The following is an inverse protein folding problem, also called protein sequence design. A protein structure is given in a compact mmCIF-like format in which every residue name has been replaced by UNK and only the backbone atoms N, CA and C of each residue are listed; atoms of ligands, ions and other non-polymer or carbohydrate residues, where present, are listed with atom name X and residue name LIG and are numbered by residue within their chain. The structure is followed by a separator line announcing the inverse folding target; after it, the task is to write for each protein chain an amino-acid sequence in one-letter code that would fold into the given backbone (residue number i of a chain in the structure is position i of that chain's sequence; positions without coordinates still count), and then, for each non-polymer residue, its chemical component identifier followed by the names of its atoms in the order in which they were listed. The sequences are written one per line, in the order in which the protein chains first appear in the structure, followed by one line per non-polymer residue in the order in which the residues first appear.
data_IF_572821352782
#
_entry.id   IF_572821352782
#
_cell.length_a   1.000
_cell.length_b   1.000
_cell.length_c   1.000
_cell.angle_alpha   90.00
_cell.angle_beta   90.00
_cell.angle_gamma   90.00
#
_symmetry.space_group_name_H-M   'P 1'
#
loop_
_entity.id
_entity.type
_entity.pdbx_description
1 polymer ?
#
# COMPACT_ATOMS: atom_id res chain seq x y z
N UNK A 1 4.04 21.63 5.30
CA UNK A 1 3.42 22.68 6.13
C UNK A 1 4.51 22.96 7.10
N UNK A 2 5.25 22.15 7.85
CA UNK A 2 6.22 22.09 8.77
C UNK A 2 7.56 22.63 8.21
N UNK A 3 7.68 22.20 6.79
CA UNK A 3 8.67 23.13 6.16
C UNK A 3 9.04 24.60 5.75
N UNK A 4 7.53 25.13 5.26
CA UNK A 4 7.59 26.12 5.04
C UNK A 4 7.57 26.91 6.94
N UNK A 5 7.49 26.51 7.24
CA UNK A 5 7.09 26.69 9.05
C UNK A 5 8.69 26.71 9.39
N UNK A 6 9.74 26.32 8.99
CA UNK A 6 11.14 25.93 9.76
C UNK A 6 11.83 26.86 8.83
N UNK A 7 11.80 27.02 7.70
CA UNK A 7 12.70 28.51 6.76
C UNK A 7 12.35 29.63 7.11
N UNK A 8 10.73 30.16 8.12
CA UNK A 8 10.70 31.17 8.68
C UNK A 8 10.97 30.80 10.34
N UNK A 9 11.38 29.68 10.99
CA UNK A 9 11.97 29.58 12.27
C UNK A 9 13.69 29.86 12.10
N UNK A 10 13.83 29.43 10.98
CA UNK A 10 15.22 29.53 10.97
C UNK A 10 15.94 31.37 11.14
N UNK A 11 15.07 31.79 10.38
CA UNK A 11 16.03 33.10 10.70
C UNK A 11 15.99 33.68 12.49
N UNK A 12 15.42 33.22 13.10
CA UNK A 12 15.49 33.36 14.96
C UNK A 12 16.46 32.51 15.14
N UNK A 13 16.42 31.32 14.78
CA UNK A 13 17.29 29.91 15.54
C UNK A 13 17.88 29.31 14.44
N UNK A 14 18.85 28.80 14.17
CA UNK A 14 19.57 28.13 13.13
C UNK A 14 19.16 26.50 13.68
N UNK A 15 18.91 26.72 14.63
CA UNK A 15 18.65 24.85 15.40
C UNK A 15 17.57 24.18 14.92
N UNK A 16 16.68 25.41 14.29
CA UNK A 16 15.14 24.57 13.78
C UNK A 16 15.52 24.42 11.94
N UNK A 17 16.64 24.40 11.42
CA UNK A 17 17.55 24.04 9.97
C UNK A 17 17.56 22.39 10.10
N UNK A 18 17.18 21.96 11.66
CA UNK A 18 17.17 20.28 11.82
C UNK A 18 15.90 19.75 11.34
N UNK A 19 14.96 20.62 11.30
CA UNK A 19 13.20 20.53 10.17
C UNK A 19 13.36 20.28 8.48
N UNK A 20 14.94 20.53 7.88
CA UNK A 20 14.78 20.50 6.40
C UNK A 20 15.02 19.29 6.24
N UNK A 21 16.39 18.59 6.89
CA UNK A 21 16.57 17.27 6.60
C UNK A 21 15.35 16.00 6.64
N UNK A 22 15.50 15.64 5.18
CA UNK A 22 14.35 14.24 4.87
C UNK A 22 14.08 13.49 6.14
N UNK A 23 15.62 12.87 6.26
CA UNK A 23 15.63 11.54 7.11
C UNK A 23 15.05 12.26 8.30
N UNK A 24 15.36 13.17 9.16
CA UNK A 24 14.39 13.92 10.55
C UNK A 24 13.15 14.15 9.95
N UNK A 25 12.39 14.47 9.29
CA UNK A 25 10.88 15.09 8.71
C UNK A 25 10.55 12.91 8.37
N UNK A 26 11.23 12.34 7.84
CA UNK A 26 10.26 10.88 7.59
C UNK A 26 10.43 10.05 9.21
N UNK A 27 11.53 10.10 10.14
CA UNK A 27 11.09 9.57 11.10
C UNK A 27 9.80 10.34 12.42
N UNK A 28 9.85 11.74 11.87
CA UNK A 28 9.38 12.40 12.81
C UNK A 28 7.35 12.00 12.13
N UNK A 29 7.56 11.78 10.95
CA UNK A 29 6.42 11.49 9.79
C UNK A 29 6.09 10.03 10.45
N UNK A 30 6.46 9.59 10.79
CA UNK A 30 6.44 7.81 11.34
C UNK A 30 5.91 7.85 12.79
N UNK A 31 6.29 8.80 13.56
CA UNK A 31 6.27 8.98 14.96
C UNK A 31 4.83 10.04 15.35
N UNK A 32 4.66 10.78 14.42
CA UNK A 32 3.41 11.26 14.21
C UNK A 32 1.80 10.77 13.54
N UNK A 33 2.11 9.69 12.34
CA UNK A 33 1.19 9.58 12.01
C UNK A 33 1.30 7.52 12.77
N UNK A 34 1.87 6.72 13.54
CA UNK A 34 1.75 6.17 14.92
C UNK A 34 0.94 6.49 16.07
N UNK A 35 1.45 7.98 16.50
CA UNK A 35 0.77 8.56 17.42
C UNK A 35 -0.33 8.60 17.23
N UNK A 36 -0.90 9.18 16.00
CA UNK A 36 -2.18 9.72 15.74
C UNK A 36 -3.25 8.51 15.74
N UNK A 37 -2.37 7.09 15.19
CA UNK A 37 -3.06 5.85 15.13
C UNK A 37 -3.54 5.34 16.48
N UNK A 38 -2.50 5.34 17.39
CA UNK A 38 -2.91 4.57 18.68
C UNK A 38 -3.41 5.57 19.62
N UNK A 39 -3.71 6.81 19.71
CA UNK A 39 -4.92 7.19 20.03
C UNK A 39 -6.19 7.72 19.72
N UNK A 40 -6.47 7.65 17.93
CA UNK A 40 -7.81 7.63 17.78
C UNK A 40 -8.09 6.40 17.49
N UNK A 41 -7.54 4.92 17.42
CA UNK A 41 -7.68 4.03 17.40
C UNK A 41 -8.81 3.48 18.26
N UNK A 42 -8.67 3.91 19.43
CA UNK A 42 -9.66 3.35 20.49
C UNK A 42 -11.08 4.05 20.31
N UNK A 43 -10.78 5.20 20.09
CA UNK A 43 -11.81 6.30 20.10
C UNK A 43 -12.59 5.54 18.98
N UNK A 44 -12.37 5.28 17.98
CA UNK A 44 -12.53 4.70 16.28
C UNK A 44 -13.52 3.39 16.88
N UNK A 45 -12.81 2.53 17.26
CA UNK A 45 -13.08 1.23 17.34
C UNK A 45 -14.48 1.38 18.31
N UNK A 46 -14.78 2.25 19.70
CA UNK A 46 -15.41 1.93 20.33
C UNK A 46 -17.01 2.64 19.29
N UNK A 47 -17.03 3.61 18.74
CA UNK A 47 -18.17 4.64 17.66
C UNK A 47 -18.62 3.04 16.69
N UNK A 48 -17.50 2.79 16.15
CA UNK A 48 -18.30 1.34 15.45
C UNK A 48 -19.10 0.64 16.13
N UNK A 49 -18.55 0.00 17.53
CA UNK A 49 -18.80 -0.82 17.80
C UNK A 49 -19.94 -0.54 18.40
N UNK A 50 -20.28 0.60 18.51
CA UNK A 50 -21.35 1.49 19.21
C UNK A 50 -22.56 1.51 18.11
N UNK A 51 -22.18 1.79 17.13
CA UNK A 51 -23.09 1.92 15.33
C UNK A 51 -23.27 1.03 15.03
N UNK A 52 -22.93 -0.62 15.38
CA UNK A 52 -22.86 -1.91 14.95
C UNK A 52 -22.49 -1.84 13.57
N UNK A 53 -21.08 -1.12 13.46
CA UNK A 53 -20.74 -1.48 12.06
C UNK A 53 -19.74 -2.49 12.15
N UNK A 54 -20.38 -3.85 11.85
CA UNK A 54 -19.60 -4.86 12.28
C UNK A 54 -19.63 -5.99 11.07
N UNK A 55 -18.20 -6.55 10.54
CA UNK A 55 -18.45 -7.04 8.98
C UNK A 55 -19.19 -8.43 9.28
N UNK A 56 -20.06 -8.53 8.30
CA UNK A 56 -21.06 -9.59 7.54
C UNK A 56 -20.37 -10.78 7.29
N UNK A 57 -20.03 -11.66 7.83
CA UNK A 57 -19.20 -13.17 7.12
C UNK A 57 -20.21 -13.49 6.19
N UNK A 58 -19.10 -13.66 5.21
CA UNK A 58 -20.08 -14.89 4.22
C UNK A 58 -20.38 -16.32 4.22
N UNK A 59 -21.40 -16.93 4.08
CA UNK A 59 -21.72 -18.15 4.43
C UNK A 59 -20.45 -19.19 3.69
N UNK A 60 -20.40 -18.60 2.78
CA UNK A 60 -19.51 -19.95 2.39
C UNK A 60 -17.47 -19.76 2.55
N UNK A 61 -17.46 -19.28 3.55
CA UNK A 61 -15.59 -18.60 3.94
C UNK A 61 -15.83 -20.07 5.21
N UNK A 62 -14.71 -20.02 6.20
CA UNK A 62 -14.30 -21.20 6.03
C UNK A 62 -15.03 -21.22 7.96
N UNK A 63 -15.21 -21.98 8.43
CA UNK A 63 -16.21 -22.16 9.24
C UNK A 63 -15.50 -21.21 10.88
N UNK A 64 -14.38 -21.08 10.83
CA UNK A 64 -13.26 -20.39 11.72
C UNK A 64 -13.66 -18.82 11.81
N UNK A 65 -14.25 -18.65 11.03
CA UNK A 65 -14.94 -17.24 10.50
C UNK A 65 -15.86 -16.59 11.29
N UNK A 66 -17.13 -17.62 11.49
CA UNK A 66 -18.11 -17.42 12.59
C UNK A 66 -17.85 -16.57 13.37
N UNK A 67 -16.69 -17.11 14.29
CA UNK A 67 -16.33 -16.57 15.41
C UNK A 67 -15.93 -14.74 15.38
N UNK A 68 -15.58 -14.12 14.34
CA UNK A 68 -15.31 -12.78 14.07
C UNK A 68 -17.03 -12.15 13.75
N UNK A 69 -17.88 -12.84 13.89
CA UNK A 69 -18.94 -11.67 13.09
C UNK A 69 -18.97 -10.93 14.51
N UNK A 70 -19.19 -9.54 14.01
CA UNK A 70 -19.73 -8.25 14.90
C UNK A 70 -18.02 -7.85 14.96
N UNK A 71 -17.33 -8.12 14.51
CA UNK A 71 -15.40 -7.08 14.79
C UNK A 71 -16.02 -5.91 14.13
N UNK A 72 -15.60 -4.74 14.04
CA UNK A 72 -15.46 -3.78 13.49
C UNK A 72 -15.18 -3.77 12.62
N UNK A 73 -15.44 -3.28 11.47
CA UNK A 73 -14.80 -2.88 9.95
C UNK A 73 -14.36 -1.29 9.51
N UNK A 74 -13.83 -1.09 8.59
CA UNK A 74 -13.89 0.20 7.95
C UNK A 74 -12.64 1.15 8.72
N UNK A 75 -11.97 0.36 9.50
CA UNK A 75 -10.67 0.51 10.10
C UNK A 75 -9.25 0.93 9.46
N UNK A 76 -9.52 1.08 7.78
CA UNK A 76 -8.70 1.71 6.77
C UNK A 76 -9.01 3.01 7.19
N UNK A 77 -10.06 3.76 7.43
CA UNK A 77 -10.03 5.13 7.78
C UNK A 77 -9.18 5.78 8.38
N UNK A 78 -9.05 5.12 9.48
CA UNK A 78 -7.93 5.06 10.55
C UNK A 78 -6.13 5.48 9.94
N UNK A 79 -6.06 4.47 9.33
CA UNK A 79 -4.68 4.84 8.48
C UNK A 79 -4.82 5.83 7.45
N UNK A 80 -5.64 5.86 6.49
CA UNK A 80 -5.62 6.90 5.90
C UNK A 80 -5.81 8.33 6.57
N UNK A 81 -6.36 9.16 7.32
CA UNK A 81 -6.37 10.12 8.15
C UNK A 81 -5.00 10.31 8.70
N UNK A 82 -4.41 9.29 9.50
CA UNK A 82 -3.06 9.10 10.05
C UNK A 82 -2.26 9.28 8.69
N UNK A 83 -2.17 8.60 7.47
CA UNK A 83 -1.24 9.17 6.58
C UNK A 83 -1.21 10.52 5.81
N UNK A 84 -2.41 11.17 5.74
CA UNK A 84 -2.74 12.58 5.26
C UNK A 84 -2.28 13.15 6.42
N UNK A 85 -2.75 12.97 7.38
CA UNK A 85 -2.16 14.60 8.54
C UNK A 85 -0.73 14.49 8.66
N UNK A 86 0.19 13.25 8.71
CA UNK A 86 1.31 13.20 8.71
C UNK A 86 1.94 13.86 7.34
N UNK A 87 1.62 12.92 6.53
CA UNK A 87 1.96 13.24 4.83
C UNK A 87 2.12 14.67 4.95
N UNK A 88 0.97 15.80 5.06
CA UNK A 88 1.12 17.36 5.24
C UNK A 88 1.56 17.57 6.21
N UNK A 89 1.79 17.48 6.92
CA UNK A 89 2.68 18.06 8.17
C UNK A 89 3.87 18.24 7.56
N UNK A 90 4.73 17.00 7.54
CA UNK A 90 6.01 16.90 7.58
C UNK A 90 6.84 16.66 5.87
N UNK A 91 6.15 16.64 4.60
CA UNK A 91 6.65 16.70 3.45
C UNK A 91 6.38 18.44 3.14
N UNK A 92 7.41 18.58 2.00
CA UNK A 92 7.46 19.61 1.07
C UNK A 92 6.11 19.56 0.14
N UNK A 93 5.04 20.40 0.20
CA UNK A 93 4.09 20.30 -0.18
C UNK A 93 4.19 20.86 -1.94
N UNK A 94 5.46 21.71 -2.27
CA UNK A 94 5.72 21.95 -3.43
C UNK A 94 6.13 20.80 -4.60
N UNK A 95 6.39 19.79 -3.77
CA UNK A 95 6.29 18.30 -4.46
C UNK A 95 5.16 17.86 -5.47
N UNK A 96 5.07 17.88 -6.67
CA UNK A 96 4.27 16.85 -7.24
C UNK A 96 3.92 15.54 -7.15
N UNK A 97 4.94 14.86 -6.72
CA UNK A 97 5.07 13.42 -5.73
C UNK A 97 4.49 13.16 -5.05
N UNK A 98 4.43 13.85 -4.22
CA UNK A 98 3.43 13.61 -2.44
C UNK A 98 2.25 14.08 -3.21
N UNK A 99 1.70 14.81 -3.93
CA UNK A 99 0.54 15.08 -3.99
C UNK A 99 -0.06 13.88 -4.66
N UNK A 100 0.60 13.49 -5.92
CA UNK A 100 -0.03 11.93 -6.61
C UNK A 100 0.03 11.04 -5.88
N UNK A 101 0.97 10.91 -4.46
CA UNK A 101 0.72 9.36 -4.00
C UNK A 101 -0.38 9.86 -3.24
N UNK A 102 -0.63 10.75 -2.68
CA UNK A 102 -1.50 11.21 -1.65
C UNK A 102 -2.97 11.00 -1.46
N UNK A 103 -3.39 11.74 -3.19
CA UNK A 103 -4.15 11.98 -3.57
C UNK A 103 -4.87 10.29 -4.38
N UNK A 104 -4.56 9.87 -5.26
CA UNK A 104 -4.15 8.26 -5.40
C UNK A 104 -4.94 7.57 -4.23
N UNK A 105 -4.31 7.48 -2.79
CA UNK A 105 -3.94 6.78 -1.84
C UNK A 105 -5.44 7.38 -1.13
N UNK A 106 -5.66 8.18 -1.33
CA UNK A 106 -6.95 8.50 -1.02
C UNK A 106 -8.41 8.69 -1.74
N UNK A 107 -8.18 9.05 -2.84
CA UNK A 107 -9.49 8.72 -4.20
C UNK A 107 -9.58 7.09 -3.88
N UNK A 108 -8.43 5.77 -4.21
CA UNK A 108 -9.31 4.49 -3.91
C UNK A 108 -9.38 4.44 -2.44
N UNK A 109 -9.33 4.83 -1.33
CA UNK A 109 -9.72 5.04 -0.16
C UNK A 109 -11.58 5.38 -0.31
N UNK A 110 -11.96 6.48 -1.10
CA UNK A 110 -12.64 6.88 -1.28
C UNK A 110 -13.61 5.99 -1.83
N UNK A 111 -13.07 5.01 -2.92
CA UNK A 111 -13.79 4.11 -3.94
C UNK A 111 -14.31 2.76 -2.54
N UNK A 112 -13.46 2.44 -1.80
CA UNK A 112 -13.33 1.38 -0.87
C UNK A 112 -14.40 1.83 0.44
N UNK A 113 -14.59 2.73 1.07
CA UNK A 113 -15.77 3.42 1.86
C UNK A 113 -16.67 3.60 0.94
N UNK A 114 -16.79 3.52 -0.55
CA UNK A 114 -18.16 3.64 -0.78
C UNK A 114 -18.63 1.88 -0.96
N UNK A 115 -17.80 1.27 -1.06
CA UNK A 115 -17.70 -0.03 -0.63
C UNK A 115 -18.44 -0.71 0.34
N UNK A 116 -17.72 -0.38 1.31
CA UNK A 116 -17.81 -0.94 2.44
C UNK A 116 -19.23 -0.24 3.10
N UNK A 117 -19.44 1.15 3.01
CA UNK A 117 -20.78 1.75 3.30
C UNK A 117 -22.13 1.00 2.90
N UNK A 118 -21.59 0.29 1.86
CA UNK A 118 -23.25 -0.58 1.08
C UNK A 118 -22.99 -1.69 1.74
N UNK A 119 -22.02 -2.21 1.80
CA UNK A 119 -22.38 -3.49 2.79
C UNK A 119 -22.30 -3.21 3.91
N UNK A 120 -21.72 -2.53 5.07
CA UNK A 120 -22.41 -2.03 6.20
C UNK A 120 -24.11 -1.45 6.07
N UNK A 121 -24.45 -0.41 6.05
CA UNK A 121 -25.38 0.07 6.30
C UNK A 121 -26.68 -0.28 5.49
N UNK A 122 -26.55 -0.43 4.14
CA UNK A 122 -27.68 -0.99 3.12
C UNK A 122 -27.50 -2.40 3.33
N UNK A 123 -26.84 -3.18 4.08
CA UNK A 123 -26.55 -4.74 4.27
C UNK A 123 -26.62 -5.26 3.01
N UNK A 124 -26.04 -4.93 1.86
CA UNK A 124 -26.05 -5.32 0.47
C UNK A 124 -24.79 -6.54 0.71
N UNK A 125 -24.72 -7.30 0.93
CA UNK A 125 -23.57 -8.26 0.36
C UNK A 125 -22.64 -8.09 -0.33
N UNK A 126 -22.94 -7.61 -1.83
CA UNK A 126 -22.33 -7.46 -2.99
C UNK A 126 -21.74 -6.19 -2.83
N UNK A 127 -21.80 -4.96 -2.17
CA UNK A 127 -21.52 -3.98 -2.10
C UNK A 127 -21.29 -2.79 -3.48
N UNK A 128 -20.36 -2.47 -4.14
CA UNK A 128 -20.02 -1.62 -5.24
C UNK A 128 -19.92 -3.21 -6.35
N UNK A 129 -21.01 -2.87 -7.47
CA UNK A 129 -20.59 -3.45 -8.47
C UNK A 129 -18.99 -3.83 -8.81
N UNK A 130 -18.77 -4.79 -9.31
CA UNK A 130 -16.85 -4.93 -9.44
C UNK A 130 -16.19 -4.51 -11.20
N UNK A 131 -17.75 -3.80 -11.87
CA UNK A 131 -17.70 -3.20 -12.83
C UNK A 131 -17.31 -1.76 -12.39
N UNK A 132 -18.27 -1.23 -12.17
CA UNK A 132 -18.02 0.11 -11.34
C UNK A 132 -17.00 0.18 -10.36
N UNK A 133 -16.51 -0.57 -9.76
CA UNK A 133 -15.23 -0.59 -8.89
C UNK A 133 -14.25 -0.30 -10.17
N UNK A 134 -13.71 -1.12 -10.66
CA UNK A 134 -12.60 -1.39 -11.57
C UNK A 134 -13.01 -0.30 -12.44
N UNK A 135 -14.41 0.05 -12.94
CA UNK A 135 -14.29 2.03 -13.84
C UNK A 135 -13.20 2.66 -13.05
N UNK A 136 -13.71 2.93 -11.55
CA UNK A 136 -13.62 4.32 -10.97
C UNK A 136 -11.54 4.13 -10.11
N UNK A 137 -11.63 2.42 -10.13
CA UNK A 137 -10.06 2.54 -10.05
C UNK A 137 -8.90 2.73 -11.61
N UNK A 138 -9.72 2.56 -12.44
CA UNK A 138 -9.03 2.91 -13.81
C UNK A 138 -8.70 4.13 -14.05
N UNK A 139 -10.12 5.05 -14.12
CA UNK A 139 -9.71 6.23 -13.77
C UNK A 139 -8.83 7.35 -13.41
N UNK A 140 -9.20 6.70 -11.83
CA UNK A 140 -7.99 7.56 -11.02
C UNK A 140 -6.45 6.81 -11.47
N UNK A 141 -6.58 5.77 -11.62
CA UNK A 141 -5.18 5.20 -11.91
C UNK A 141 -4.27 5.71 -12.99
N UNK A 142 -5.73 5.96 -14.27
CA UNK A 142 -4.97 6.44 -15.48
C UNK A 142 -4.61 8.34 -15.11
N UNK A 143 -5.45 8.56 -15.10
CA UNK A 143 -5.24 9.86 -14.43
C UNK A 143 -3.57 10.32 -13.40
N UNK A 144 -3.27 9.33 -12.26
CA UNK A 144 -2.15 9.52 -12.10
C UNK A 144 -0.93 8.88 -12.78
N UNK A 145 -1.24 8.09 -13.92
CA UNK A 145 -0.03 7.86 -14.71
C UNK A 145 0.08 8.57 -16.12
N UNK A 146 -1.47 9.23 -16.21
CA UNK A 146 -0.57 10.36 -17.03
C UNK A 146 -0.19 11.68 -16.79
N UNK A 147 -0.47 11.97 -15.15
CA UNK A 147 -0.01 12.83 -15.13
C UNK A 147 1.52 12.56 -14.18
N UNK A 148 2.08 11.60 -13.83
CA UNK A 148 3.15 11.28 -13.85
C UNK A 148 4.19 11.11 -15.09
N UNK A 149 3.52 10.99 -16.53
CA UNK A 149 4.15 10.46 -18.10
C UNK A 149 4.73 12.04 -18.19
N UNK A 150 3.49 13.17 -18.13
CA UNK A 150 3.77 14.43 -18.87
C UNK A 150 4.44 15.53 -17.39
N UNK A 151 4.77 15.28 -16.30
CA UNK A 151 5.63 15.67 -15.35
C UNK A 151 6.89 15.00 -15.57
N UNK A 152 7.05 14.15 -16.38
CA UNK A 152 8.55 13.76 -15.82
C UNK A 152 9.47 14.62 -16.77
N UNK A 153 10.97 14.82 -15.98
CA UNK A 153 11.85 15.56 -16.54
C UNK A 153 12.76 15.05 -17.48
N UNK A 154 12.78 13.22 -17.68
CA UNK A 154 14.09 12.88 -18.05
C UNK A 154 13.13 11.67 -19.30
N UNK A 155 14.06 11.22 -19.84
CA UNK A 155 13.37 9.73 -20.46
C UNK A 155 13.54 8.61 -19.26
N UNK A 156 14.39 8.60 -18.78
CA UNK A 156 14.88 7.93 -17.35
C UNK A 156 13.26 7.50 -16.80
N UNK A 157 12.65 8.69 -16.66
CA UNK A 157 11.68 8.84 -15.48
C UNK A 157 10.43 8.00 -16.22
N UNK A 158 10.30 7.85 -17.51
CA UNK A 158 9.06 6.98 -18.02
C UNK A 158 9.94 5.49 -18.72
N UNK A 159 10.74 5.39 -18.66
CA UNK A 159 11.60 3.89 -18.67
C UNK A 159 11.34 2.99 -18.06
N UNK A 160 11.32 1.77 -18.02
CA UNK A 160 11.23 0.56 -17.25
C UNK A 160 12.55 -0.28 -17.37
N UNK A 161 13.42 -0.31 -15.65
CA UNK A 161 14.29 -1.19 -15.52
C UNK A 161 14.52 -2.03 -15.43
N UNK A 162 14.93 -3.01 -15.17
CA UNK A 162 15.26 -4.72 -15.18
C UNK A 162 16.36 -4.42 -14.29
N UNK A 163 15.70 -5.17 -13.18
CA UNK A 163 16.72 -5.69 -12.10
C UNK A 163 17.86 -6.50 -12.75
N UNK A 164 19.02 -6.30 -12.27
CA UNK A 164 19.76 -7.25 -12.60
C UNK A 164 21.25 -7.31 -13.86
N UNK A 165 20.21 -6.52 -14.88
CA UNK A 165 20.89 -5.78 -15.89
C UNK A 165 20.58 -4.20 -15.63
N UNK A 166 22.50 -3.85 -15.68
CA UNK A 166 22.95 -2.72 -15.96
C UNK A 166 22.71 -1.79 -16.89
N UNK A 167 22.55 -1.92 -17.98
CA UNK A 167 22.12 -0.57 -19.20
C UNK A 167 21.17 -1.14 -19.92
N UNK A 168 20.09 -2.61 -19.47
CA UNK A 168 18.65 -2.70 -19.66
C UNK A 168 17.62 -1.84 -19.28
N UNK A 169 16.77 -0.67 -19.67
CA UNK A 169 15.66 0.44 -19.69
C UNK A 169 15.17 0.01 -20.82
N UNK A 170 13.95 -0.29 -20.52
CA UNK A 170 12.58 -0.57 -21.91
C UNK A 170 12.08 1.14 -21.94
N UNK A 171 12.10 1.63 -22.85
CA UNK A 171 11.11 2.89 -22.77
C UNK A 171 9.94 2.45 -24.07
N UNK A 172 8.90 2.39 -23.62
CA UNK A 172 7.44 1.54 -24.13
C UNK A 172 6.83 3.17 -24.66
N UNK A 173 7.51 4.06 -24.42
CA UNK A 173 6.58 5.20 -24.81
C UNK A 173 5.49 5.57 -24.31
N UNK A 174 4.36 6.01 -24.80
CA UNK A 174 2.67 6.09 -24.39
C UNK A 174 2.18 5.45 -23.54
N UNK A 175 2.93 3.78 -24.15
CA UNK A 175 2.55 2.11 -23.01
C UNK A 175 2.52 2.35 -22.00
N UNK A 176 3.54 3.13 -21.23
CA UNK A 176 3.86 3.35 -19.99
C UNK A 176 2.75 3.98 -18.99
N UNK A 177 1.84 4.68 -19.55
CA UNK A 177 0.54 4.95 -19.12
C UNK A 177 -0.41 4.28 -18.56
N UNK A 178 -0.85 3.43 -19.69
CA UNK A 178 -1.53 1.88 -20.20
C UNK A 178 -0.90 0.69 -18.89
N UNK A 179 0.45 0.74 -18.65
CA UNK A 179 1.08 -0.33 -17.68
C UNK A 179 1.11 0.35 -16.68
N UNK A 180 1.29 1.48 -15.95
CA UNK A 180 1.07 2.21 -14.48
C UNK A 180 0.18 2.11 -14.14
N UNK A 181 -0.82 2.39 -15.27
CA UNK A 181 -2.45 2.23 -14.74
C UNK A 181 -2.53 0.75 -14.47
N UNK A 182 -2.54 -0.29 -14.93
CA UNK A 182 -2.69 -1.84 -14.74
C UNK A 182 -1.82 -1.83 -13.33
N UNK A 183 -1.00 -1.60 -13.23
CA UNK A 183 0.21 -1.71 -11.92
C UNK A 183 -0.60 -1.21 -10.65
N UNK A 184 -1.12 -0.17 -10.86
CA UNK A 184 -1.88 0.76 -9.18
C UNK A 184 -3.29 -0.06 -9.40
N UNK A 185 -3.99 -0.28 -10.61
CA UNK A 185 -5.39 -1.18 -10.49
C UNK A 185 -5.24 -2.52 -9.34
N UNK A 186 -4.07 -3.10 -10.28
CA UNK A 186 -3.46 -4.58 -10.13
C UNK A 186 -3.11 -4.97 -8.60
N UNK A 187 -2.43 -4.01 -8.46
CA UNK A 187 -1.87 -4.10 -6.68
C UNK A 187 -3.15 -3.50 -5.57
N UNK A 188 -3.77 -2.40 -5.86
CA UNK A 188 -5.03 -2.44 -5.36
C UNK A 188 -5.67 -3.82 -4.82
N UNK A 189 -6.05 -4.22 -5.84
CA UNK A 189 -6.96 -5.42 -5.83
C UNK A 189 -6.02 -6.78 -5.05
N UNK A 190 -5.06 -6.69 -5.20
CA UNK A 190 -3.97 -7.39 -5.05
C UNK A 190 -3.80 -7.74 -3.10
N UNK A 191 -3.69 -6.14 -3.10
CA UNK A 191 -3.87 -6.08 -1.23
C UNK A 191 -5.14 -6.17 -0.90
N UNK A 192 -6.24 -5.91 -1.08
CA UNK A 192 -7.44 -6.34 -0.47
C UNK A 192 -7.62 -7.96 -1.13
N UNK A 193 -7.56 -8.62 -1.86
CA UNK A 193 -7.45 -9.61 -2.21
C UNK A 193 -6.59 -10.52 -0.50
N UNK A 194 -5.21 -9.87 -0.48
CA UNK A 194 -4.55 -10.38 0.86
C UNK A 194 -5.77 -10.37 1.98
N UNK A 195 -6.16 -9.10 2.11
CA UNK A 195 -7.07 -8.79 3.37
C UNK A 195 -7.86 -9.88 3.95
N UNK A 196 -7.41 -10.91 4.06
CA UNK A 196 -8.80 -12.13 4.71
C UNK A 196 -8.30 -12.57 5.78
N UNK A 197 -6.87 -12.39 6.44
CA UNK A 197 -7.26 -13.12 7.66
C UNK A 197 -6.18 -11.41 8.54
N UNK A 198 -6.51 -12.21 9.88
CA UNK A 198 -6.15 -11.13 10.86
C UNK A 198 -4.70 -10.25 10.63
N UNK A 199 -4.53 -8.80 10.14
CA UNK A 199 -2.81 -8.88 10.27
C UNK A 199 -2.38 -9.20 8.83
N UNK A 200 -2.75 -9.73 8.16
CA UNK A 200 -1.93 -10.50 7.30
C UNK A 200 -1.57 -9.56 6.21
N UNK A 201 -2.70 -8.94 5.69
CA UNK A 201 -2.48 -7.97 4.41
C UNK A 201 -1.21 -6.36 5.17
N UNK A 202 -1.36 -5.80 6.33
CA UNK A 202 -0.83 -5.02 6.88
C UNK A 202 0.40 -4.88 7.24
N UNK A 203 0.94 -5.69 7.33
CA UNK A 203 2.59 -5.95 7.90
C UNK A 203 3.40 -5.98 6.76
N UNK A 204 2.55 -7.14 5.74
CA UNK A 204 3.11 -6.92 4.14
C UNK A 204 3.80 -5.59 3.79
N UNK A 205 2.45 -5.16 3.83
CA UNK A 205 1.85 -3.64 3.12
C UNK A 205 3.07 -2.40 3.74
N UNK A 206 3.56 -2.54 4.97
CA UNK A 206 4.15 -2.16 6.21
C UNK A 206 5.95 -1.88 5.71
N UNK A 207 6.37 -3.23 5.57
CA UNK A 207 7.21 -4.32 5.34
C UNK A 207 7.90 -3.46 3.71
N UNK A 208 6.86 -3.47 2.52
CA UNK A 208 7.25 -3.19 1.41
C UNK A 208 7.12 -1.29 1.07
N UNK A 209 5.93 -0.99 1.76
CA UNK A 209 6.30 0.79 1.84
C UNK A 209 7.46 0.88 2.49
N UNK A 210 8.09 0.48 3.18
CA UNK A 210 9.24 1.08 4.18
C UNK A 210 10.32 0.42 2.94
N UNK A 211 10.71 -0.32 2.37
CA UNK A 211 11.86 -0.78 1.33
C UNK A 211 11.63 0.12 0.47
N UNK A 212 10.25 0.48 -0.57
CA UNK A 212 10.12 1.78 -1.59
C UNK A 212 10.46 3.07 -0.66
N UNK A 213 10.26 4.19 0.14
CA UNK A 213 10.46 4.55 1.25
C UNK A 213 11.89 5.06 0.65
N UNK A 214 12.98 3.71 1.39
CA UNK A 214 14.48 3.74 1.27
C UNK A 214 14.90 3.84 -0.41
N UNK A 215 14.12 3.16 -1.12
CA UNK A 215 14.34 3.26 -2.70
C UNK A 215 14.18 4.88 -3.28
N UNK A 216 12.95 5.45 -3.27
CA UNK A 216 12.65 6.53 -3.42
C UNK A 216 13.96 7.43 -2.94
N UNK A 217 14.36 7.35 -1.41
CA UNK A 217 15.31 8.21 -0.87
C UNK A 217 16.47 8.08 -1.93
N UNK A 218 16.91 7.07 -2.33
CA UNK A 218 18.01 6.21 -2.48
C UNK A 218 17.74 7.31 -4.08
N UNK A 219 16.48 7.14 -4.85
CA UNK A 219 16.99 7.38 -6.03
C UNK A 219 16.66 8.98 -6.50
N UNK A 220 16.04 9.77 -5.01
CA UNK A 220 16.33 10.89 -5.23
C UNK A 220 17.60 11.53 -4.89
N UNK A 221 18.41 10.75 -4.56
CA UNK A 221 19.88 11.13 -3.86
C UNK A 221 20.77 11.05 -4.77
N UNK A 222 21.56 11.99 -5.53
CA UNK A 222 22.30 12.48 -5.97
C UNK A 222 23.59 11.12 -6.76
N UNK A 223 24.05 11.55 -5.02
CA UNK A 223 25.53 10.55 -4.55
C UNK A 223 25.15 9.30 -4.49
N UNK A 224 24.09 8.51 -4.00
CA UNK A 224 23.51 7.33 -3.57
C UNK A 224 23.11 6.66 -5.27
N UNK A 225 22.18 7.22 -6.14
CA UNK A 225 21.60 6.92 -7.42
C UNK A 225 23.13 6.51 -7.90
N UNK A 226 24.15 7.30 -7.89
CA UNK A 226 25.33 6.97 -8.82
C UNK A 226 26.13 5.73 -8.00
N UNK A 227 26.20 6.38 -6.79
CA UNK A 227 26.87 4.82 -6.44
C UNK A 227 26.06 3.62 -6.21
N UNK A 228 24.91 3.49 -6.42
CA UNK A 228 23.86 2.24 -6.55
C UNK A 228 23.90 1.56 -8.37
N UNK A 229 24.31 2.95 -9.14
CA UNK A 229 23.76 2.69 -10.16
C UNK A 229 22.36 2.52 -10.85
N UNK A 230 21.29 3.19 -10.16
CA UNK A 230 20.52 3.62 -10.37
C UNK A 230 19.78 4.85 -11.03
N UNK A 231 18.76 5.17 -11.52
CA UNK A 231 18.37 6.38 -11.95
C UNK A 231 18.08 7.53 -10.86
N UNK A 232 18.55 8.51 -11.11
CA UNK A 232 18.50 9.62 -10.39
C UNK A 232 17.12 10.23 -10.78
N UNK A 233 16.19 10.43 -9.76
CA UNK A 233 15.09 10.83 -10.08
C UNK A 233 14.62 12.04 -9.22
N UNK A 234 14.55 13.48 -9.80
CA UNK A 234 14.76 14.63 -8.70
C UNK A 234 13.29 14.57 -8.35
N UNK A 235 13.33 15.10 -6.84
CA UNK A 235 12.26 14.92 -6.01
C UNK A 235 11.91 14.09 -5.61
N UNK A 236 12.30 12.42 -6.29
CA UNK A 236 11.64 11.51 -5.24
C UNK A 236 11.86 10.99 -3.87
N UNK A 237 12.88 11.42 -3.66
CA UNK A 237 13.14 11.50 -1.98
C UNK A 237 12.38 12.33 -1.19
N UNK A 238 10.84 12.65 -1.55
CA UNK A 238 10.29 13.31 -0.47
C UNK A 238 9.24 12.27 -0.23
N UNK A 239 9.27 10.99 -1.71
CA UNK A 239 8.10 10.03 -0.90
C UNK A 239 8.40 9.46 0.00
N UNK A 240 9.56 9.28 0.28
CA UNK A 240 10.59 8.77 1.98
C UNK A 240 9.51 9.08 3.10
N UNK A 241 8.68 10.51 3.24
CA UNK A 241 8.16 10.96 4.30
C UNK A 241 6.26 10.11 4.25
N UNK A 242 6.02 10.25 2.93
CA UNK A 242 4.72 9.87 3.02
C UNK A 242 4.93 7.97 3.09
N UNK A 243 6.06 7.29 2.86
CA UNK A 243 6.24 5.94 2.99
C UNK A 243 6.33 5.79 4.23
N UNK A 244 6.93 6.79 5.20
CA UNK A 244 6.87 7.13 6.53
C UNK A 244 5.88 7.39 7.30
N UNK A 245 4.70 7.87 7.08
CA UNK A 245 3.17 8.08 7.46
C UNK A 245 2.66 6.41 7.10
N UNK A 246 3.13 5.84 6.46
CA UNK A 246 2.54 4.51 6.18
C UNK A 246 3.20 3.49 6.87
N UNK A 247 4.20 3.71 7.08
CA UNK A 247 4.52 2.68 8.09
C UNK A 247 4.29 3.05 9.54
N UNK A 248 4.12 4.68 9.91
CA UNK A 248 3.62 4.96 11.24
C UNK A 248 2.43 4.17 11.62
N UNK A 249 1.19 4.47 10.31
CA UNK A 249 -0.18 4.59 10.50
C UNK A 249 -0.34 2.79 10.40
N UNK A 250 0.54 1.88 9.50
CA UNK A 250 0.28 0.68 9.49
C UNK A 250 0.41 -0.26 10.43
N UNK A 251 1.58 0.36 11.42
CA UNK A 251 2.23 0.23 12.38
C UNK A 251 1.32 -0.34 13.53
N UNK A 252 0.58 1.22 13.75
CA UNK A 252 -0.28 1.94 15.00
C UNK A 252 -1.82 1.09 13.97
N UNK A 253 -2.06 0.59 13.31
CA UNK A 253 -3.13 0.28 12.83
C UNK A 253 -3.17 -1.44 13.62
N UNK A 254 -2.03 -2.24 13.36
CA UNK A 254 -1.56 -3.77 13.27
C UNK A 254 -1.74 -3.72 14.64
N UNK A 255 -1.58 -2.70 15.63
CA UNK A 255 -1.74 -2.51 17.03
C UNK A 255 -3.50 -3.42 17.45
N UNK A 256 -4.09 -3.08 16.77
CA UNK A 256 -5.55 -3.24 16.84
C UNK A 256 -6.07 -4.50 16.36
N UNK A 257 -5.40 -4.57 14.92
CA UNK A 257 -5.82 -6.08 13.77
C UNK A 257 -5.15 -6.89 13.63
N UNK A 258 -3.86 -7.10 14.61
CA UNK A 258 -3.40 -8.62 14.97
C UNK A 258 -4.09 -9.32 15.70
N UNK A 259 -3.74 -10.77 15.46
CA UNK A 259 -4.66 -11.73 15.66
C UNK A 259 -4.98 -11.88 17.28
N UNK A 260 -6.11 -11.83 18.31
CA UNK A 260 -7.54 -11.38 17.41
C UNK A 260 -7.84 -10.46 16.86
N UNK A 261 -7.93 -10.04 15.36
CA UNK A 261 -8.42 -8.47 15.52
C UNK A 261 -9.79 -7.66 16.38
N UNK A 262 -9.06 -6.68 16.52
CA UNK A 262 -10.24 -5.56 17.71
C UNK A 262 -11.05 -4.68 16.47
N UNK A 263 -10.08 -5.17 15.17
CA UNK A 263 -11.26 -3.99 14.01
C UNK A 263 -10.25 -4.67 12.75
N UNK A 264 -11.23 -4.73 11.32
CA UNK A 264 -11.02 -4.91 10.34
C UNK A 264 -10.46 -3.91 9.68
N UNK A 265 -9.47 -3.93 8.60
CA UNK A 265 -9.01 -2.76 7.47
C UNK A 265 -10.41 -2.40 6.60
N UNK A 266 -10.90 -3.44 5.95
CA UNK A 266 -11.62 -3.11 4.82
C UNK A 266 -11.60 -2.58 3.66
N UNK A 267 -12.33 -2.42 2.73
CA UNK A 267 -11.50 -2.07 1.30
C UNK A 267 -11.34 -0.91 1.23
N UNK A 268 -11.51 0.32 2.60
CA UNK A 268 -10.90 1.64 2.55
C UNK A 268 -9.67 1.73 2.50
N UNK A 269 -9.09 0.61 3.69
CA UNK A 269 -7.55 0.53 3.71
C UNK A 269 -6.99 -0.18 2.65
N UNK A 270 -7.30 -1.23 2.36
CA UNK A 270 -6.88 -2.58 1.48
C UNK A 270 -6.29 -1.59 -0.23
N UNK A 271 -7.54 -1.51 -0.69
CA UNK A 271 -7.19 -0.95 -2.10
C UNK A 271 -6.54 0.37 -1.60
N UNK A 272 -6.44 1.20 -0.77
CA UNK A 272 -5.98 2.09 -0.92
C UNK A 272 -4.17 1.97 -0.63
N UNK A 273 -4.23 1.18 0.27
CA UNK A 273 -2.80 0.80 0.41
C UNK A 273 -1.93 0.06 -1.02
N UNK A 274 -2.84 -0.84 -1.65
CA UNK A 274 -2.10 -1.07 -2.77
C UNK A 274 -1.60 -0.44 -3.81
N UNK A 275 -2.88 0.54 -4.16
CA UNK A 275 -2.61 2.16 -4.50
C UNK A 275 -1.52 2.60 -4.30
N UNK A 276 -1.28 2.80 -3.68
CA UNK A 276 -0.40 3.73 -2.51
C UNK A 276 1.43 2.89 -3.16
N UNK A 277 1.59 1.52 -2.97
CA UNK A 277 2.12 1.27 -3.07
C UNK A 277 3.07 1.30 -4.86
N UNK A 278 1.70 0.92 -5.17
CA UNK A 278 2.21 1.22 -6.89
C UNK A 278 2.69 2.04 -7.25
N UNK A 279 2.31 3.21 -6.83
CA UNK A 279 2.29 4.99 -7.21
C UNK A 279 3.94 5.20 -6.73
N UNK A 280 4.69 4.79 -5.44
CA UNK A 280 5.49 4.55 -4.96
C UNK A 280 6.54 4.16 -5.71
N UNK A 281 6.44 2.92 -6.15
CA UNK A 281 7.05 2.05 -6.86
C UNK A 281 7.26 2.82 -8.31
N UNK A 282 6.31 3.37 -9.34
CA UNK A 282 6.23 4.24 -10.35
C UNK A 282 7.22 5.19 -10.15
N UNK A 283 7.20 5.84 -9.20
CA UNK A 283 7.91 7.33 -9.23
C UNK A 283 8.93 6.78 -9.03
N UNK A 284 9.46 5.86 -8.62
CA UNK A 284 11.13 5.45 -7.89
C UNK A 284 11.12 4.57 -8.91
N UNK A 285 10.96 4.29 -10.06
CA UNK A 285 10.97 3.44 -11.09
C UNK A 285 11.73 1.74 -10.93
N UNK A 286 11.26 1.22 -9.75
CA UNK A 286 11.58 0.01 -9.33
C UNK A 286 10.17 -1.12 -9.60
N UNK A 287 9.36 -0.83 -10.78
CA UNK A 287 7.86 -1.01 -10.65
C UNK A 287 8.25 -3.16 -10.65
N UNK A 288 9.26 -3.36 -11.07
CA UNK A 288 9.80 -5.12 -11.49
C UNK A 288 10.25 -5.46 -10.19
N UNK A 289 11.26 -5.23 -8.98
CA UNK A 289 11.30 -5.33 -7.96
C UNK A 289 10.26 -5.06 -7.19
N UNK A 290 9.13 -4.10 -7.65
CA UNK A 290 8.09 -3.93 -6.76
C UNK A 290 7.49 -5.71 -6.96
N UNK A 291 7.05 -5.70 -7.67
CA UNK A 291 6.94 -7.27 -7.75
C UNK A 291 7.46 -8.42 -7.15
N UNK A 292 8.85 -8.58 -6.74
CA UNK A 292 9.01 -9.23 -5.94
C UNK A 292 8.63 -9.40 -4.74
N UNK A 293 9.00 -7.89 -4.05
CA UNK A 293 9.04 -7.72 -2.29
C UNK A 293 7.64 -7.45 -2.56
N UNK A 294 6.49 -7.53 -3.49
CA UNK A 294 5.16 -7.37 -3.23
C UNK A 294 4.57 -9.23 -3.35
N UNK A 295 5.71 -10.19 -3.84
CA UNK A 295 5.01 -11.56 -4.12
C UNK A 295 4.42 -12.12 -3.23
N UNK A 296 4.03 -11.60 -2.19
CA UNK A 296 3.20 -12.58 -1.66
C UNK A 296 1.88 -11.88 -1.63
N UNK A 297 1.42 -10.67 -2.00
CA UNK A 297 0.13 -9.78 -2.80
C UNK A 297 0.11 -10.67 -4.45
N UNK A 298 1.05 -10.79 -4.91
CA UNK A 298 0.90 -11.77 -6.58
C UNK A 298 0.39 -12.61 -6.64
N UNK A 299 1.08 -13.70 -5.87
CA UNK A 299 1.03 -15.07 -5.38
C UNK A 299 -0.51 -15.12 -4.95
N UNK A 300 -1.00 -14.78 -4.22
CA UNK A 300 -2.22 -14.60 -3.55
C UNK A 300 -3.48 -13.96 -4.95
N UNK A 301 -3.23 -13.40 -5.22
CA UNK A 301 -3.80 -12.81 -6.82
C UNK A 301 -3.64 -13.69 -7.76
N UNK A 302 -2.68 -14.41 -8.16
CA UNK A 302 -2.58 -15.65 -9.21
C UNK A 302 -3.05 -16.80 -8.83
N UNK A 303 -3.16 -17.00 -7.73
CA UNK A 303 -4.08 -18.07 -7.21
C UNK A 303 -5.44 -17.60 -7.28
N UNK A 304 -5.98 -17.12 -7.29
CA UNK A 304 -7.21 -16.65 -7.53
C UNK A 304 -7.73 -16.90 -9.29
N UNK A 305 -6.51 -16.30 -9.73
CA UNK A 305 -6.58 -15.81 -11.44
C UNK A 305 -6.67 -17.63 -11.68
N UNK A 306 -5.77 -18.38 -11.70
CA UNK A 306 -5.28 -19.79 -11.77
C UNK A 306 -6.70 -20.46 -11.33
N UNK A 307 -7.20 -20.62 -10.13
CA UNK A 307 -8.33 -21.22 -9.43
C UNK A 307 -9.95 -20.73 -10.40
N UNK A 308 -9.97 -19.71 -10.41
CA UNK A 308 -11.07 -19.10 -11.86
C UNK A 308 -10.88 -19.45 -13.26
N UNK A 309 -9.86 -19.43 -13.65
CA UNK A 309 -9.60 -20.08 -15.00
C UNK A 309 -9.79 -21.16 -15.10
N UNK A 310 -8.86 -22.27 -14.35
CA UNK A 310 -9.08 -23.66 -14.10
C UNK A 310 -10.43 -24.38 -14.00
N UNK A 311 -11.37 -23.23 -13.35
CA UNK A 311 -12.85 -23.90 -12.82
C UNK A 311 -13.98 -23.73 -14.41
N UNK A 312 -13.32 -22.52 -14.53
CA UNK A 312 -14.09 -22.22 -15.89
C UNK A 312 -13.35 -23.72 -16.92
N UNK A 313 -12.57 -23.56 -17.68
CA UNK A 313 -12.19 -24.53 -18.17
C UNK A 313 -12.41 -25.49 -18.28
N UNK A 314 -11.81 -26.26 -17.39
CA UNK A 314 -11.94 -27.91 -16.62
C UNK A 314 -12.97 -28.27 -15.70
N UNK A 315 -13.46 -27.57 -15.18
CA UNK A 315 -14.70 -27.73 -13.66
C UNK A 315 -13.66 -28.29 -12.75
N UNK A 316 -12.92 -28.10 -12.69
CA UNK A 316 -11.63 -28.71 -11.57
C UNK A 316 -11.12 -27.32 -10.74
N UNK A 317 -11.23 -28.02 -9.16
CA UNK A 317 -10.16 -26.96 -8.84
C UNK A 317 -8.83 -27.13 -8.61
N UNK A 318 -7.69 -26.44 -8.60
CA UNK A 318 -6.59 -26.12 -8.70
C UNK A 318 -5.90 -26.79 -7.14
N UNK A 319 -6.61 -25.38 -6.43
CA UNK A 319 -6.75 -24.96 -4.63
C UNK A 319 -7.60 -25.56 -4.17
N UNK A 320 -8.06 -25.85 -2.85
CA UNK A 320 -9.04 -26.24 -1.78
C UNK A 320 -10.25 -25.05 -1.74
N UNK A 321 -9.14 -23.80 -1.69
CA UNK A 321 -9.86 -22.41 -1.86
C UNK A 321 -8.76 -21.71 -2.13
N UNK A 322 -9.22 -20.67 -2.78
CA UNK A 322 -8.30 -19.04 -3.25
C UNK A 322 -8.74 -18.41 -2.41
N UNK A 323 -8.18 -17.06 -2.33
CA UNK A 323 -7.10 -16.94 -2.36
C UNK A 323 -6.13 -18.36 -1.60
N UNK A 324 -4.39 -17.58 -1.50
CA UNK A 324 -3.40 -19.27 -0.65
C UNK A 324 -4.24 -19.25 0.80
N UNK A 325 -4.00 -18.39 1.19
CA UNK A 325 -4.60 -18.26 2.83
C UNK A 325 -5.10 -18.94 3.11
N UNK A 326 -6.78 -19.03 2.72
CA UNK A 326 -7.38 -20.04 3.07
C UNK A 326 -7.51 -21.30 2.55
N UNK A 327 -6.38 -21.93 1.71
CA UNK A 327 -5.63 -23.02 0.88
C UNK A 327 -5.41 -23.53 2.38
N UNK A 328 -4.25 -22.56 3.15
CA UNK A 328 -3.46 -23.41 4.19
C UNK A 328 -4.43 -23.65 5.34
N UNK A 329 -5.37 -22.55 5.35
CA UNK A 329 -6.07 -23.03 6.73
C UNK A 329 -7.39 -23.96 6.52
N UNK A 330 -7.39 -24.49 5.30
CA UNK A 330 -8.13 -25.48 4.55
C UNK A 330 -7.44 -27.16 4.71
N UNK A 331 -6.45 -27.11 5.17
CA UNK A 331 -5.47 -27.86 4.99
C UNK A 331 -5.30 -28.22 6.78
N UNK A 332 -5.59 -27.37 7.46
CA UNK A 332 -5.74 -27.61 8.93
C UNK A 332 -4.28 -26.59 9.72
N UNK A 333 -3.78 -25.51 9.37
CA UNK A 333 -3.03 -24.74 9.59
C UNK A 333 -4.01 -23.71 10.27
N UNK A 334 -3.33 -23.28 11.73
CA UNK A 334 -4.07 -22.47 12.68
C UNK A 334 -3.73 -20.83 11.77
N UNK A 335 -4.86 -19.99 11.89
CA UNK A 335 -4.76 -18.63 11.41
C UNK A 335 -3.51 -18.30 11.73
N UNK A 336 -2.98 -18.11 12.94
CA UNK A 336 -1.76 -16.88 13.39
C UNK A 336 -0.44 -17.70 12.77
N UNK A 337 -0.51 -18.87 12.73
CA UNK A 337 0.65 -19.69 11.64
C UNK A 337 1.07 -19.25 10.29
N UNK A 338 -0.62 -19.36 9.22
CA UNK A 338 -0.07 -19.02 7.97
C UNK A 338 0.43 -17.56 7.76
N UNK A 339 -0.26 -16.54 9.13
CA UNK A 339 -0.41 -14.86 8.94
C UNK A 339 1.43 -14.25 9.14
N UNK A 340 2.10 -15.72 10.04
CA UNK A 340 3.74 -15.24 10.42
C UNK A 340 4.47 -15.91 9.43
N UNK A 341 3.49 -16.62 8.78
CA UNK A 341 5.03 -17.50 7.73
C UNK A 341 4.60 -16.68 6.24
N UNK A 342 3.64 -16.09 5.95
CA UNK A 342 3.51 -15.12 5.12
C UNK A 342 4.58 -13.88 5.17
N UNK A 343 4.36 -13.16 6.77
CA UNK A 343 5.52 -12.25 7.13
C UNK A 343 6.59 -12.61 6.59
N UNK A 344 7.08 -13.55 7.07
CA UNK A 344 8.30 -14.17 7.09
C UNK A 344 8.83 -14.03 5.66
N UNK A 345 8.01 -14.49 4.47
CA UNK A 345 8.30 -14.84 3.10
C UNK A 345 8.33 -13.06 2.92
N UNK A 346 7.66 -12.00 3.33
CA UNK A 346 7.84 -11.51 2.71
C UNK A 346 8.74 -10.28 2.99
N UNK A 347 9.69 -10.48 4.37
CA UNK A 347 10.73 -10.15 4.98
C UNK A 347 12.06 -10.33 3.76
N UNK A 348 11.93 -11.74 3.39
CA UNK A 348 12.59 -12.41 2.99
C UNK A 348 12.73 -11.91 1.27
N UNK A 349 11.46 -11.88 0.98
CA UNK A 349 11.47 -10.91 -0.37
C UNK A 349 11.98 -9.68 -0.57
N UNK A 350 11.69 -8.84 0.64
CA UNK A 350 12.12 -7.68 0.60
C UNK A 350 13.51 -6.99 0.56
N UNK A 351 14.00 -8.29 1.49
CA UNK A 351 15.58 -8.40 1.75
C UNK A 351 16.02 -8.61 0.17
N UNK A 352 15.37 -9.80 -0.73
CA UNK A 352 15.82 -10.02 -1.65
C UNK A 352 16.24 -8.93 -2.72
N UNK A 353 14.75 -8.23 -2.76
CA UNK A 353 14.46 -6.88 -3.65
C UNK A 353 15.55 -5.64 -3.29
N UNK A 354 15.38 -5.54 -2.18
CA UNK A 354 17.05 -4.25 -1.56
C UNK A 354 17.91 -4.55 -2.31
N UNK A 355 18.63 -6.25 -2.04
CA UNK A 355 19.63 -6.78 -2.73
C UNK A 355 19.82 -6.60 -4.18
N UNK A 356 18.47 -6.45 -4.94
CA UNK A 356 18.78 -6.12 -6.28
C UNK A 356 19.64 -4.85 -6.53
N UNK A 357 19.11 -4.01 -6.04
CA UNK A 357 20.00 -2.15 -6.05
C UNK A 357 21.20 -2.05 -6.22
N UNK A 358 22.21 -3.06 -6.03
CA UNK A 358 23.09 -3.06 -5.74
C UNK A 358 24.22 -4.23 -6.92
N UNK A 359 23.32 -5.12 -7.33
CA UNK A 359 23.67 -6.19 -7.93
C UNK A 359 23.55 -5.76 -9.31
N UNK A 360 23.66 -4.80 -10.04
CA UNK A 360 23.05 -3.96 -11.25
C UNK A 360 24.49 -4.15 -11.51
#
# INVERSE_FOLDING_TARGET
MLVWLSDYLIQFDNSFSVLQYITVRGIFSILTALGISLLIGPIMIRRLNYHQIGQVVRDDGPQSHLSKAGTPTMGGALILVSIALSTLLWSDLSNHYVWVTLLVTLLYGAIGWVDDYRKVFRKNTAGLSARWKLFWQTIIGLGAAVLLYYTAFSAVEISYIVPFFKDVSINIGIFYIAFSCFIIVGFSNAVNLTDGLDGLAILPTVMVGGALGVIAYLSGHMEFSAYLNIPYIVGSGEVVIFAGALLGSGLGFLWFNTYPAQIFMGDVGALALGAALAVMAIISRHEIVFFIMGGIFVAETASVIIQVTSFKLTGRRVFRMAPLHHHFELKGWPEPRVIVRFWIITVMLVLFGLGTLKLR
#
